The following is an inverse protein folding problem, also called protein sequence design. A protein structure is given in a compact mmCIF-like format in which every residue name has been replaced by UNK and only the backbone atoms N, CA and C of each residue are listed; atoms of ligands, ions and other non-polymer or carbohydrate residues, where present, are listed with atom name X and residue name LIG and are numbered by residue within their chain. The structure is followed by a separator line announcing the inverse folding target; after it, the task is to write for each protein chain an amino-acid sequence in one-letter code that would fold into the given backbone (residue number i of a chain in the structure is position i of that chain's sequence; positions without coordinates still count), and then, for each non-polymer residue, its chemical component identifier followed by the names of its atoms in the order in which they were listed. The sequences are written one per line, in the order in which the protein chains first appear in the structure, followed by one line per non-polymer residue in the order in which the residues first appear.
data_IF_236036966875
#
_entry.id   IF_236036966875
#
_cell.length_a   1.000
_cell.length_b   1.000
_cell.length_c   1.000
_cell.angle_alpha   90.00
_cell.angle_beta   90.00
_cell.angle_gamma   90.00
#
_symmetry.space_group_name_H-M   'P 1'
#
loop_
_entity.id
_entity.type
_entity.pdbx_description
1 polymer ?
#
# COMPACT_ATOMS: atom_id res chain seq x y z
N UNK A 1 -50.27 -13.17 58.39
CA UNK A 1 -49.65 -11.55 58.20
C UNK A 1 -48.92 -11.67 57.03
N UNK A 2 -49.31 -12.09 55.47
CA UNK A 2 -49.88 -10.78 55.22
C UNK A 2 -49.07 -9.90 54.35
N UNK A 3 -48.69 -10.02 52.81
CA UNK A 3 -48.07 -8.88 52.33
C UNK A 3 -49.26 -7.75 51.73
N UNK A 4 -48.65 -6.61 51.70
CA UNK A 4 -49.99 -5.87 51.08
C UNK A 4 -48.82 -4.44 51.12
N UNK A 5 -48.63 -3.93 49.53
CA UNK A 5 -49.52 -3.56 48.72
C UNK A 5 -48.48 -2.72 47.14
N UNK A 6 -48.28 -2.90 46.00
CA UNK A 6 -48.60 -2.35 44.73
C UNK A 6 -47.65 -0.56 44.86
N UNK A 7 -46.57 -0.84 43.63
CA UNK A 7 -46.92 -0.50 42.00
C UNK A 7 -47.10 1.38 42.33
N UNK A 8 -46.26 2.11 41.51
CA UNK A 8 -46.93 2.84 40.42
C UNK A 8 -45.57 3.01 39.52
N UNK A 9 -45.77 3.75 38.24
CA UNK A 9 -45.15 4.30 36.93
C UNK A 9 -45.25 5.53 36.68
N UNK A 10 -44.44 5.92 35.90
CA UNK A 10 -44.34 7.06 34.81
C UNK A 10 -45.03 8.15 35.21
N UNK A 11 -44.66 9.21 34.02
CA UNK A 11 -42.99 9.67 33.57
C UNK A 11 -43.02 11.17 33.41
N UNK A 12 -41.72 11.49 33.15
CA UNK A 12 -41.13 12.14 31.86
C UNK A 12 -40.97 13.84 32.56
N UNK A 13 -40.00 14.15 31.32
CA UNK A 13 -39.33 15.37 31.50
C UNK A 13 -38.54 16.51 32.49
N UNK A 14 -36.95 16.38 32.23
CA UNK A 14 -36.19 17.99 32.53
C UNK A 14 -35.52 17.47 31.37
N UNK A 15 -35.82 18.88 30.42
CA UNK A 15 -34.79 20.11 29.95
C UNK A 15 -33.24 20.06 29.52
N UNK A 16 -33.24 20.42 28.60
CA UNK A 16 -31.65 21.11 28.28
C UNK A 16 -31.71 22.28 29.00
N UNK A 17 -30.60 22.89 28.64
CA UNK A 17 -30.11 24.26 29.05
C UNK A 17 -29.12 24.52 28.09
N UNK A 18 -29.29 25.53 26.73
CA UNK A 18 -28.45 25.88 25.60
C UNK A 18 -27.56 26.61 26.65
N UNK A 19 -26.31 26.78 26.38
CA UNK A 19 -25.15 27.86 26.52
C UNK A 19 -23.71 27.07 25.94
N UNK A 20 -23.34 28.07 24.92
CA UNK A 20 -21.69 28.30 24.77
C UNK A 20 -20.93 27.27 23.65
N UNK A 21 -20.61 27.04 22.59
CA UNK A 21 -19.46 26.61 22.32
C UNK A 21 -18.11 27.19 22.72
N UNK A 22 -16.90 26.80 22.79
CA UNK A 22 -15.88 27.06 23.03
C UNK A 22 -14.78 25.99 22.08
N UNK A 23 -13.91 26.17 20.94
CA UNK A 23 -12.64 26.26 20.98
C UNK A 23 -12.61 24.96 19.91
N UNK A 24 -11.45 25.02 19.43
CA UNK A 24 -11.19 24.15 18.59
C UNK A 24 -10.07 22.63 19.17
N UNK A 25 -9.85 21.77 18.69
CA UNK A 25 -8.48 21.08 19.04
C UNK A 25 -7.25 21.36 18.55
N UNK A 26 -6.02 21.06 19.57
CA UNK A 26 -4.54 21.91 19.75
C UNK A 26 -3.57 21.52 18.14
N UNK A 27 -2.93 22.75 17.94
CA UNK A 27 -2.18 21.82 17.13
C UNK A 27 -0.92 22.43 17.88
N UNK A 28 -0.23 20.68 18.07
CA UNK A 28 0.90 20.61 18.82
C UNK A 28 0.98 18.90 19.28
N UNK A 29 1.59 17.94 19.29
CA UNK A 29 3.13 17.65 18.50
C UNK A 29 3.79 16.93 19.05
N UNK A 30 4.38 15.59 18.38
CA UNK A 30 5.56 14.92 19.43
C UNK A 30 4.85 13.77 20.50
N UNK A 31 4.69 12.60 19.57
CA UNK A 31 5.07 11.46 20.14
C UNK A 31 5.62 10.54 18.94
N UNK A 32 6.90 10.38 18.91
CA UNK A 32 7.57 9.38 17.95
C UNK A 32 7.39 8.29 18.34
N UNK A 33 6.30 7.31 18.17
CA UNK A 33 6.53 5.84 18.42
C UNK A 33 7.43 5.36 17.71
N UNK A 34 8.51 4.64 18.02
CA UNK A 34 9.10 3.38 17.64
C UNK A 34 8.46 2.21 16.57
N UNK A 35 8.30 2.58 15.84
CA UNK A 35 7.53 1.16 14.92
C UNK A 35 8.68 -0.11 15.07
N UNK A 36 8.08 -1.15 15.26
CA UNK A 36 9.14 -2.05 15.13
C UNK A 36 8.99 -2.99 13.78
N UNK A 37 9.77 -2.89 13.16
CA UNK A 37 9.44 -3.85 11.79
C UNK A 37 9.45 -5.39 12.06
N UNK A 38 8.87 -6.43 12.34
CA UNK A 38 8.67 -7.92 12.55
C UNK A 38 8.85 -8.25 11.05
N UNK A 39 9.61 -9.29 10.74
CA UNK A 39 9.40 -10.21 9.87
C UNK A 39 8.55 -11.50 10.55
N UNK A 40 7.61 -11.84 9.70
CA UNK A 40 6.51 -12.89 10.94
C UNK A 40 6.72 -13.91 9.77
N UNK A 41 7.54 -15.03 10.40
CA UNK A 41 7.54 -16.23 9.86
C UNK A 41 6.74 -16.64 10.24
N UNK A 42 5.25 -17.20 9.42
CA UNK A 42 4.73 -18.70 9.86
C UNK A 42 4.78 -19.74 9.82
N UNK A 43 4.36 -20.75 10.80
CA UNK A 43 4.47 -22.07 11.35
C UNK A 43 3.54 -22.44 10.23
N UNK A 44 3.64 -23.14 9.12
CA UNK A 44 2.94 -23.91 8.14
C UNK A 44 2.68 -25.27 9.56
N UNK A 45 1.15 -25.42 9.25
CA UNK A 45 0.03 -26.30 9.68
C UNK A 45 -0.89 -26.14 7.98
N UNK A 46 -0.49 -27.18 7.35
CA UNK A 46 -1.35 -27.24 6.33
C UNK A 46 -3.17 -27.65 6.32
N UNK A 47 -3.89 -27.16 5.54
CA UNK A 47 -5.32 -27.72 5.04
C UNK A 47 -4.79 -28.88 3.90
N UNK A 48 -5.91 -29.80 3.74
CA UNK A 48 -5.85 -30.14 2.26
C UNK A 48 -6.96 -29.57 1.38
N UNK A 49 -6.32 -30.24 -0.05
CA UNK A 49 -6.68 -29.01 -1.08
C UNK A 49 -8.30 -29.28 -0.94
N UNK A 50 -9.22 -28.30 -1.12
CA UNK A 50 -11.02 -28.16 -1.49
C UNK A 50 -10.72 -27.43 -2.42
N UNK A 51 -11.28 -27.12 -3.35
CA UNK A 51 -11.52 -26.58 -4.20
C UNK A 51 -12.93 -25.91 -3.86
N UNK A 52 -12.91 -24.55 -3.08
CA UNK A 52 -14.10 -23.91 -2.44
C UNK A 52 -14.27 -23.31 -3.98
N UNK A 53 -15.50 -23.06 -4.79
CA UNK A 53 -15.48 -21.81 -5.85
C UNK A 53 -16.30 -20.24 -4.82
N UNK A 54 -15.51 -19.20 -5.40
CA UNK A 54 -15.76 -18.41 -4.93
C UNK A 54 -17.12 -17.87 -4.93
N UNK A 55 -17.53 -17.55 -3.98
CA UNK A 55 -19.15 -17.08 -4.12
C UNK A 55 -19.73 -15.59 -4.92
N UNK A 56 -20.49 -15.75 -5.60
CA UNK A 56 -20.83 -14.96 -6.75
C UNK A 56 -20.72 -13.10 -6.40
N UNK A 57 -19.69 -12.92 -6.09
CA UNK A 57 -19.64 -10.79 -6.56
C UNK A 57 -20.19 -10.45 -7.60
N UNK A 58 -20.43 -9.13 -7.76
CA UNK A 58 -21.03 -8.59 -8.51
C UNK A 58 -20.67 -7.26 -8.79
N UNK A 59 -19.92 -6.74 -9.62
CA UNK A 59 -20.09 -5.06 -9.80
C UNK A 59 -20.83 -4.33 -10.73
N UNK A 60 -21.37 -3.51 -10.25
CA UNK A 60 -22.57 -2.52 -10.73
C UNK A 60 -21.84 -2.17 -12.18
N UNK A 61 -22.28 -2.18 -13.39
CA UNK A 61 -21.99 -1.72 -14.42
C UNK A 61 -22.70 -1.70 -15.78
N UNK A 62 -24.53 -2.36 -15.51
CA UNK A 62 -24.97 -2.30 -17.17
C UNK A 62 -25.62 -0.97 -17.38
N UNK A 63 -24.55 0.13 -18.14
CA UNK A 63 -24.12 1.75 -18.33
C UNK A 63 -23.17 1.79 -19.24
N UNK A 64 -23.31 2.19 -20.17
CA UNK A 64 -21.99 2.46 -21.25
C UNK A 64 -21.41 3.99 -20.47
N UNK A 65 -20.55 3.85 -19.57
CA UNK A 65 -19.99 4.66 -18.84
C UNK A 65 -18.56 4.25 -18.72
N UNK A 66 -17.76 4.98 -19.99
CA UNK A 66 -16.20 4.25 -19.40
C UNK A 66 -15.64 4.99 -18.40
N UNK A 67 -15.34 4.16 -17.21
CA UNK A 67 -14.63 3.96 -15.55
C UNK A 67 -13.51 5.36 -15.79
N UNK A 68 -13.59 6.39 -15.87
CA UNK A 68 -12.48 7.12 -16.36
C UNK A 68 -12.30 7.76 -14.76
N UNK A 69 -11.43 6.87 -13.48
CA UNK A 69 -10.94 7.32 -12.41
C UNK A 69 -9.50 8.69 -13.05
N UNK A 70 -10.55 9.66 -12.92
CA UNK A 70 -9.86 10.89 -13.51
C UNK A 70 -8.79 11.83 -11.83
N UNK A 71 -7.91 10.67 -11.19
CA UNK A 71 -6.88 11.72 -10.21
C UNK A 71 -6.54 13.12 -11.22
N UNK A 72 -7.18 14.08 -10.45
CA UNK A 72 -6.78 15.73 -11.89
C UNK A 72 -5.81 16.41 -10.97
N UNK A 73 -4.46 15.79 -11.75
CA UNK A 73 -3.00 17.03 -11.27
C UNK A 73 -3.05 17.97 -12.03
N UNK A 74 -3.15 19.24 -11.59
CA UNK A 74 -2.43 20.28 -12.44
C UNK A 74 -1.34 20.43 -13.03
N UNK A 75 -1.21 20.16 -14.61
CA UNK A 75 -0.36 20.63 -15.69
C UNK A 75 0.58 22.18 -15.70
N UNK A 76 1.09 22.57 -14.41
CA UNK A 76 2.15 23.56 -14.34
C UNK A 76 3.57 23.57 -15.67
N UNK A 77 3.09 24.08 -16.51
CA UNK A 77 4.08 24.95 -17.49
C UNK A 77 4.78 25.80 -16.49
N UNK A 78 6.33 25.62 -16.43
CA UNK A 78 7.00 26.82 -15.67
C UNK A 78 8.55 26.73 -16.51
N UNK A 79 8.69 28.37 -17.44
CA UNK A 79 9.77 27.93 -17.92
C UNK A 79 10.35 29.44 -17.47
N UNK A 80 11.61 29.84 -16.69
CA UNK A 80 12.58 30.80 -16.49
C UNK A 80 13.39 30.32 -15.27
N UNK A 81 14.77 30.29 -15.46
CA UNK A 81 15.88 31.23 -16.07
C UNK A 81 17.16 31.08 -15.89
N UNK A 82 18.10 31.17 -16.81
CA UNK A 82 19.52 30.82 -16.37
C UNK A 82 20.16 31.78 -14.63
N UNK A 83 20.69 30.72 -14.45
CA UNK A 83 21.72 31.14 -12.70
C UNK A 83 22.06 30.05 -12.13
N UNK A 84 23.14 29.91 -12.35
CA UNK A 84 24.17 29.00 -11.42
C UNK A 84 23.48 27.48 -11.26
N UNK A 85 23.24 26.48 -12.39
CA UNK A 85 23.03 25.70 -11.98
C UNK A 85 23.95 24.24 -11.13
N UNK A 86 23.07 24.52 -10.07
CA UNK A 86 23.78 22.80 -9.21
C UNK A 86 24.11 21.80 -9.87
N UNK A 87 25.30 21.12 -9.96
CA UNK A 87 25.69 19.68 -10.81
C UNK A 87 24.47 18.85 -10.79
N UNK A 88 23.96 18.66 -11.61
CA UNK A 88 22.96 17.54 -12.13
C UNK A 88 23.47 16.11 -11.18
N UNK A 89 22.59 15.78 -10.47
CA UNK A 89 22.76 14.18 -9.64
C UNK A 89 23.28 13.33 -11.07
N UNK A 90 24.45 12.61 -10.84
CA UNK A 90 24.64 11.47 -11.60
C UNK A 90 23.17 10.63 -12.03
N UNK A 91 23.60 10.49 -12.92
CA UNK A 91 22.02 9.34 -13.54
C UNK A 91 22.35 8.22 -12.62
N UNK A 92 21.10 7.64 -12.38
CA UNK A 92 20.62 6.43 -11.54
C UNK A 92 21.58 4.79 -12.35
N UNK A 93 21.75 5.10 -13.60
CA UNK A 93 22.34 3.88 -14.12
C UNK A 93 23.91 3.80 -13.96
N UNK A 94 24.48 5.17 -13.82
CA UNK A 94 25.87 5.21 -13.35
C UNK A 94 26.15 4.51 -12.05
N UNK A 95 25.68 5.05 -11.11
CA UNK A 95 25.79 4.28 -10.04
C UNK A 95 25.53 2.91 -9.66
N UNK A 96 24.64 1.98 -10.25
CA UNK A 96 24.59 0.80 -10.65
C UNK A 96 25.57 0.08 -10.97
N UNK A 97 26.76 0.51 -11.81
CA UNK A 97 27.86 -0.06 -12.29
C UNK A 97 28.76 -0.15 -11.97
N UNK A 98 29.40 0.15 -10.58
CA UNK A 98 30.28 0.43 -9.96
C UNK A 98 30.24 -0.79 -9.01
N UNK A 99 29.87 -1.61 -8.75
CA UNK A 99 29.92 -2.64 -7.93
C UNK A 99 28.48 -3.62 -8.18
N UNK A 100 29.17 -4.87 -8.50
CA UNK A 100 27.92 -5.68 -8.46
C UNK A 100 27.53 -6.69 -7.61
N UNK A 101 26.57 -5.65 -6.31
CA UNK A 101 26.52 -6.51 -5.13
C UNK A 101 25.60 -7.95 -5.79
N UNK A 102 25.52 -8.70 -4.64
CA UNK A 102 24.14 -9.87 -4.55
C UNK A 102 23.11 -9.13 -4.57
N UNK A 103 22.33 -8.91 -5.93
CA UNK A 103 20.98 -8.66 -6.04
C UNK A 103 19.72 -9.45 -5.91
N UNK A 104 20.22 -10.79 -5.15
CA UNK A 104 19.22 -11.65 -5.23
C UNK A 104 19.08 -12.33 -4.44
N UNK A 105 20.18 -11.72 -2.77
CA UNK A 105 19.67 -12.18 -1.55
C UNK A 105 18.99 -11.06 -1.19
N UNK A 106 17.50 -11.60 -0.09
CA UNK A 106 16.58 -10.95 0.16
C UNK A 106 17.62 -9.60 1.40
N UNK A 107 16.85 -8.66 1.39
CA UNK A 107 17.18 -8.05 2.78
C UNK A 107 16.97 -8.97 4.23
N UNK A 108 18.13 -8.38 5.04
CA UNK A 108 17.87 -8.91 6.13
C UNK A 108 17.29 -7.54 7.10
N UNK A 109 16.80 -8.21 8.51
CA UNK A 109 16.22 -7.39 9.43
C UNK A 109 17.11 -6.04 9.61
N UNK A 110 18.26 -6.11 9.61
CA UNK A 110 18.94 -4.92 9.85
C UNK A 110 18.71 -4.22 8.43
N UNK A 111 19.03 -4.38 7.40
CA UNK A 111 18.75 -3.86 6.05
C UNK A 111 17.40 -3.14 5.53
N UNK A 112 16.13 -3.88 6.37
CA UNK A 112 14.93 -3.44 6.60
C UNK A 112 14.68 -2.12 7.47
N UNK A 113 15.43 -2.64 8.58
CA UNK A 113 15.44 -1.04 9.69
C UNK A 113 16.16 -0.05 9.02
N UNK A 114 17.36 0.08 8.51
CA UNK A 114 17.84 0.52 7.66
C UNK A 114 16.96 1.35 6.64
N UNK A 115 16.63 0.47 5.75
CA UNK A 115 15.45 1.07 4.77
C UNK A 115 14.15 2.16 5.83
N UNK A 116 13.84 1.64 6.62
CA UNK A 116 12.68 2.33 7.19
C UNK A 116 13.37 3.26 8.02
N UNK A 117 13.77 3.47 8.51
CA UNK A 117 14.67 4.54 9.22
C UNK A 117 14.94 5.59 8.29
N UNK A 118 15.60 5.51 7.15
CA UNK A 118 15.57 6.25 6.25
C UNK A 118 14.39 6.75 5.45
N UNK A 119 13.60 6.20 5.09
CA UNK A 119 12.19 6.66 4.60
C UNK A 119 11.52 7.25 5.29
N UNK A 120 11.70 7.10 6.75
CA UNK A 120 10.73 7.72 8.19
C UNK A 120 11.93 9.15 8.41
N UNK A 121 12.28 9.57 7.72
CA UNK A 121 13.87 11.13 7.86
C UNK A 121 12.90 12.29 7.79
N UNK A 122 12.47 13.23 8.65
CA UNK A 122 11.79 14.85 8.31
C UNK A 122 12.13 15.15 7.45
N UNK A 123 13.28 15.07 6.83
CA UNK A 123 14.11 15.93 5.72
C UNK A 123 13.46 15.43 4.59
N UNK A 124 12.82 14.29 4.22
CA UNK A 124 12.36 13.86 2.93
C UNK A 124 10.87 14.28 3.07
N UNK A 125 10.39 14.69 1.80
CA UNK A 125 8.59 15.02 1.31
C UNK A 125 7.40 13.87 2.65
N UNK A 126 6.76 14.69 3.16
CA UNK A 126 5.43 14.02 3.36
C UNK A 126 4.95 13.21 2.87
N UNK A 127 4.65 12.76 1.55
CA UNK A 127 4.03 11.79 0.18
C UNK A 127 5.75 10.94 0.17
N UNK A 128 6.65 10.74 0.91
CA UNK A 128 7.43 9.65 0.70
C UNK A 128 6.66 8.63 1.79
N UNK A 129 7.08 7.09 0.63
CA UNK A 129 6.40 5.92 0.88
C UNK A 129 7.07 5.25 2.46
N UNK A 130 6.15 4.65 3.30
CA UNK A 130 6.50 4.19 4.25
C UNK A 130 6.67 2.78 3.78
N UNK A 131 8.15 2.05 4.65
CA UNK A 131 8.30 0.50 4.24
C UNK A 131 7.28 -0.16 3.70
N UNK A 132 6.31 -0.28 4.34
CA UNK A 132 4.71 -0.80 3.82
C UNK A 132 4.49 -1.05 2.48
N UNK A 133 4.09 0.73 2.40
CA UNK A 133 3.52 1.13 1.13
C UNK A 133 4.61 1.20 -0.04
N UNK A 134 5.79 1.30 0.23
CA UNK A 134 7.46 0.54 -0.75
C UNK A 134 6.89 -0.34 -1.01
N UNK A 135 6.55 -1.58 -0.18
CA UNK A 135 6.94 -3.03 -0.55
C UNK A 135 5.78 -3.22 -1.63
N UNK A 136 4.30 -2.76 -1.54
CA UNK A 136 2.85 -3.13 -2.26
C UNK A 136 3.32 -2.75 -3.28
N UNK A 137 3.96 -1.06 -3.53
CA UNK A 137 4.27 -0.22 -4.85
C UNK A 137 4.85 -1.13 -5.65
N UNK A 138 6.51 -2.15 -4.89
CA UNK A 138 7.17 -2.63 -5.72
C UNK A 138 6.91 -3.99 -6.50
N UNK A 139 5.83 -4.78 -5.46
CA UNK A 139 5.06 -5.73 -5.73
C UNK A 139 4.22 -5.35 -6.88
N UNK A 140 3.44 -4.48 -6.79
CA UNK A 140 2.37 -4.01 -8.44
C UNK A 140 3.79 -4.14 -9.54
N UNK A 141 4.52 -3.10 -9.46
CA UNK A 141 5.69 -3.23 -10.43
C UNK A 141 5.90 -5.03 -10.69
N UNK A 142 6.16 -5.92 -9.50
CA UNK A 142 6.83 -7.47 -10.31
C UNK A 142 5.65 -7.79 -10.56
N UNK A 143 4.36 -8.23 -10.14
CA UNK A 143 3.53 -8.99 -10.73
C UNK A 143 3.04 -8.39 -11.57
N UNK A 144 2.89 -6.97 -12.40
CA UNK A 144 2.20 -6.24 -13.16
C UNK A 144 2.39 -7.15 -14.85
N UNK A 145 2.09 -6.15 -15.51
CA UNK A 145 1.96 -7.16 -16.62
C UNK A 145 3.00 -6.89 -17.88
N UNK A 146 3.79 -5.86 -17.72
CA UNK A 146 5.27 -5.30 -18.57
C UNK A 146 6.35 -5.16 -17.64
N UNK A 147 6.93 -5.34 -17.83
CA UNK A 147 8.83 -4.47 -17.26
C UNK A 147 8.70 -3.24 -17.20
N UNK A 148 8.59 -2.93 -15.94
CA UNK A 148 8.36 -0.86 -15.84
C UNK A 148 10.16 -0.85 -15.62
N UNK A 149 10.62 0.02 -16.26
CA UNK A 149 12.19 1.11 -16.18
C UNK A 149 11.85 1.67 -15.34
N UNK A 150 13.60 1.82 -14.09
CA UNK A 150 13.39 2.44 -13.07
C UNK A 150 13.16 4.25 -13.10
N UNK A 151 13.51 5.01 -14.50
CA UNK A 151 13.02 6.07 -14.35
C UNK A 151 11.67 6.16 -14.33
N UNK A 152 10.49 5.35 -14.43
CA UNK A 152 9.62 5.67 -14.18
C UNK A 152 8.70 5.27 -13.17
N UNK A 153 9.60 4.50 -12.04
CA UNK A 153 8.94 4.33 -10.36
C UNK A 153 10.11 5.01 -9.48
N UNK A 154 11.44 4.76 -9.61
CA UNK A 154 12.06 5.44 -8.86
C UNK A 154 11.75 6.83 -8.25
N UNK A 155 11.35 7.75 -9.20
CA UNK A 155 11.22 8.92 -8.49
C UNK A 155 9.92 8.92 -7.47
N UNK A 156 8.92 8.19 -8.30
CA UNK A 156 7.50 7.70 -7.32
C UNK A 156 7.58 7.93 -5.77
N UNK A 157 8.60 7.18 -5.16
CA UNK A 157 8.77 6.36 -4.07
C UNK A 157 8.86 8.14 -3.18
N UNK A 158 9.46 9.06 -3.19
CA UNK A 158 10.13 10.01 -2.63
C UNK A 158 8.13 11.17 -2.97
N UNK A 159 7.31 10.82 -3.39
CA UNK A 159 6.09 12.11 -3.50
C UNK A 159 6.40 12.77 -4.82
N UNK A 160 5.48 13.88 -5.01
CA UNK A 160 5.68 15.11 -5.24
C UNK A 160 7.00 15.98 -4.58
N UNK A 161 8.12 15.94 -5.26
CA UNK A 161 9.06 16.53 -5.46
C UNK A 161 9.35 18.10 -5.20
N UNK A 162 9.17 18.67 -4.76
CA UNK A 162 9.66 20.16 -4.73
C UNK A 162 11.31 20.27 -4.97
N UNK A 163 11.42 21.24 -5.82
CA UNK A 163 13.08 21.96 -6.35
C UNK A 163 14.03 21.75 -5.30
N UNK A 164 13.68 21.91 -4.52
CA UNK A 164 14.56 22.26 -3.08
C UNK A 164 14.96 21.46 -2.06
N UNK A 165 14.26 20.08 -1.93
CA UNK A 165 14.50 18.60 -1.14
C UNK A 165 15.41 17.99 -1.79
N UNK A 166 16.66 17.80 -1.20
CA UNK A 166 17.84 17.50 -1.34
C UNK A 166 17.79 15.98 -0.54
N UNK A 167 16.92 14.55 -1.21
CA UNK A 167 16.82 13.18 -0.63
C UNK A 167 18.18 12.27 0.00
N UNK A 168 19.31 12.94 -1.22
CA UNK A 168 20.72 12.15 -0.06
C UNK A 168 21.77 13.21 0.07
N UNK A 169 22.34 13.06 0.48
CA UNK A 169 23.16 14.28 1.44
C UNK A 169 24.73 13.72 0.99
N UNK A 170 24.64 12.71 0.25
CA UNK A 170 25.78 12.07 -0.47
C UNK A 170 25.82 11.21 -1.89
N UNK A 171 26.12 10.93 -2.46
CA UNK A 171 26.45 9.43 -3.80
C UNK A 171 26.72 8.22 -2.95
N UNK A 172 27.08 8.28 -2.27
CA UNK A 172 27.11 7.13 -1.08
C UNK A 172 26.01 6.41 -0.38
N UNK A 173 25.14 7.23 -0.18
CA UNK A 173 24.26 7.53 0.31
C UNK A 173 22.66 6.72 -0.39
N UNK A 174 22.93 7.64 -1.44
CA UNK A 174 22.15 7.72 -2.60
C UNK A 174 22.42 6.30 -3.36
N UNK A 175 23.46 5.98 -3.44
CA UNK A 175 23.64 4.55 -4.38
C UNK A 175 23.25 3.32 -2.79
N UNK A 176 23.55 3.55 -1.85
CA UNK A 176 23.05 2.63 -0.38
C UNK A 176 21.66 2.53 -0.44
N UNK A 177 20.80 3.14 -0.73
CA UNK A 177 19.44 3.47 -0.62
C UNK A 177 18.60 2.71 -1.65
N UNK A 178 19.50 3.15 -3.36
CA UNK A 178 19.06 2.75 -4.12
C UNK A 178 19.30 1.38 -4.16
N UNK A 179 20.54 0.81 -3.59
CA UNK A 179 20.47 -0.75 -4.20
C UNK A 179 19.84 -1.58 -2.90
N UNK A 180 19.55 -0.83 -1.78
CA UNK A 180 17.98 -1.24 -0.75
C UNK A 180 16.97 -1.61 -1.72
N UNK A 181 16.70 -0.43 -2.26
CA UNK A 181 15.18 -0.32 -3.24
C UNK A 181 15.29 -1.65 -4.25
N UNK A 182 16.41 -2.02 -5.30
CA UNK A 182 16.60 -2.68 -6.03
C UNK A 182 16.26 -4.31 -5.62
N UNK A 183 17.20 -4.61 -4.41
CA UNK A 183 17.13 -5.49 -3.60
C UNK A 183 15.41 -6.30 -3.27
N UNK A 184 15.06 -5.39 -2.51
CA UNK A 184 13.66 -5.31 -2.21
C UNK A 184 12.69 -5.94 -3.12
N UNK A 185 12.33 -5.01 -4.23
CA UNK A 185 11.88 -5.41 -5.54
C UNK A 185 12.62 -6.43 -6.12
N UNK A 186 13.56 -6.89 -6.67
CA UNK A 186 14.23 -8.29 -6.80
C UNK A 186 14.07 -9.59 -5.80
N UNK A 187 13.66 -9.46 -4.20
CA UNK A 187 12.95 -10.58 -3.39
C UNK A 187 12.04 -10.86 -3.70
N UNK A 188 10.88 -9.83 -3.99
CA UNK A 188 9.79 -10.04 -3.80
C UNK A 188 9.51 -10.95 -5.37
N UNK A 189 10.27 -10.24 -6.51
CA UNK A 189 10.51 -11.26 -7.67
C UNK A 189 10.65 -12.87 -7.22
N UNK A 190 11.80 -12.70 -6.72
CA UNK A 190 12.15 -14.50 -6.41
C UNK A 190 11.50 -15.00 -5.69
N UNK A 191 10.42 -14.40 -4.32
CA UNK A 191 9.61 -15.56 -3.83
C UNK A 191 8.69 -15.81 -4.56
N UNK A 192 8.08 -14.56 -4.95
CA UNK A 192 6.22 -14.91 -5.93
C UNK A 192 7.04 -16.01 -7.19
N UNK A 193 8.44 -16.20 -7.63
CA UNK A 193 9.11 -17.22 -8.68
C UNK A 193 9.41 -18.49 -8.21
N UNK A 194 9.91 -18.42 -7.00
CA UNK A 194 10.26 -19.67 -6.25
C UNK A 194 9.46 -20.16 -5.75
N UNK A 195 8.93 -19.43 -4.71
CA UNK A 195 8.18 -19.79 -3.16
C UNK A 195 6.79 -19.07 -3.16
N UNK A 196 5.61 -19.10 -4.23
CA UNK A 196 4.71 -17.98 -3.92
C UNK A 196 3.35 -18.67 -2.82
N UNK A 197 3.69 -19.58 -2.35
CA UNK A 197 3.11 -20.09 -1.33
C UNK A 197 3.61 -19.20 0.47
N UNK A 198 4.84 -18.85 0.12
CA UNK A 198 5.70 -18.00 1.31
C UNK A 198 5.27 -16.73 1.10
N UNK A 199 4.79 -15.73 0.03
CA UNK A 199 5.02 -14.77 0.22
C UNK A 199 4.15 -14.03 0.95
N UNK A 200 4.47 -13.18 1.68
CA UNK A 200 3.64 -12.11 2.63
C UNK A 200 4.06 -10.55 2.28
N UNK A 201 2.68 -10.10 2.04
CA UNK A 201 2.70 -8.45 2.49
C UNK A 201 3.78 -8.12 3.91
N UNK A 202 4.79 -7.22 3.41
CA UNK A 202 5.21 -6.47 4.78
C UNK A 202 3.86 -5.32 5.10
N UNK A 203 3.23 -5.33 6.49
CA UNK A 203 2.13 -4.31 6.68
C UNK A 203 2.83 -4.06 7.54
N UNK A 204 2.09 -2.50 7.98
CA UNK A 204 2.30 -1.61 8.47
C UNK A 204 1.81 -2.30 10.00
N UNK A 205 1.89 -1.63 11.25
CA UNK A 205 1.19 -2.03 12.25
C UNK A 205 1.43 -0.80 13.71
N UNK A 206 0.17 -0.55 14.09
CA UNK A 206 0.10 0.37 15.66
C UNK A 206 -0.68 -0.68 16.64
N UNK A 207 0.34 -0.23 17.76
CA UNK A 207 -0.36 -0.57 19.12
C UNK A 207 -1.61 -0.19 19.72
N UNK A 208 -2.53 -0.53 19.77
CA UNK A 208 -3.62 -0.36 20.40
C UNK A 208 -3.93 -0.97 21.59
N UNK A 209 -4.24 -0.45 22.88
CA UNK A 209 -3.87 -1.06 24.45
C UNK A 209 -3.17 -2.53 24.61
N UNK A 210 -2.15 -2.52 24.14
CA UNK A 210 -1.14 -3.51 23.69
C UNK A 210 -1.02 -4.43 23.18
N UNK A 211 -2.02 -4.53 22.50
CA UNK A 211 -2.31 -5.48 21.19
C UNK A 211 -1.53 -4.76 19.49
N UNK A 212 -1.10 -5.77 19.13
CA UNK A 212 -0.89 -5.53 17.80
C UNK A 212 -1.49 -5.33 16.35
N UNK A 213 -1.92 -4.22 16.07
CA UNK A 213 -3.23 -4.10 14.99
C UNK A 213 -2.29 -4.07 13.89
N UNK A 214 -2.51 -5.29 12.78
CA UNK A 214 -1.93 -5.35 11.44
C UNK A 214 -2.78 -4.06 10.23
N UNK A 215 -2.21 -2.67 9.93
CA UNK A 215 -2.76 -1.66 8.55
C UNK A 215 -2.39 -2.49 7.47
N UNK A 216 -3.61 -3.30 6.72
CA UNK A 216 -3.31 -3.32 5.40
C UNK A 216 -3.44 -2.64 4.23
N UNK A 217 -3.90 -1.24 4.76
CA UNK A 217 -4.14 0.18 3.92
C UNK A 217 -2.90 0.40 3.38
N UNK A 218 -1.84 0.87 3.92
CA UNK A 218 -0.45 1.35 3.60
C UNK A 218 -0.15 0.30 2.25
N UNK A 219 -0.14 -1.34 2.61
CA UNK A 219 0.75 -1.70 1.46
C UNK A 219 -0.43 -1.74 0.55
N UNK A 220 -1.89 -1.83 0.95
CA UNK A 220 -2.57 -1.77 -0.61
C UNK A 220 -2.92 -0.65 -1.49
N UNK A 221 -2.78 0.90 -0.32
CA UNK A 221 -2.49 1.83 -1.45
C UNK A 221 -1.36 1.87 -2.00
N UNK A 222 -0.04 1.23 -1.97
CA UNK A 222 1.39 1.63 -2.46
C UNK A 222 0.68 0.59 -3.79
N UNK A 223 0.33 -0.87 -3.87
CA UNK A 223 0.05 -2.19 -4.67
C UNK A 223 -0.49 -0.51 -5.92
N UNK A 224 -1.90 -0.49 -5.45
CA UNK A 224 -2.53 0.86 -6.22
C UNK A 224 -1.85 1.55 -7.39
N UNK A 225 -0.71 2.75 -6.27
CA UNK A 225 -0.02 3.44 -6.53
C UNK A 225 1.01 2.83 -7.81
N UNK A 226 1.49 1.50 -7.59
CA UNK A 226 2.27 1.01 -8.31
C UNK A 226 1.12 0.39 -9.75
N UNK A 227 0.33 0.15 -10.03
CA UNK A 227 -0.59 0.06 -10.82
C UNK A 227 -0.89 1.19 -11.66
N UNK A 228 -0.79 2.65 -11.11
CA UNK A 228 -0.58 3.48 -11.94
C UNK A 228 0.36 4.02 -12.87
N UNK A 229 1.38 3.21 -12.50
CA UNK A 229 2.88 3.77 -12.87
C UNK A 229 2.52 3.04 -14.84
N UNK A 230 2.29 1.93 -15.01
CA UNK A 230 2.01 1.55 -16.49
C UNK A 230 0.48 1.37 -16.49
N UNK A 231 -0.68 2.38 -16.13
CA UNK A 231 -2.09 2.27 -16.23
C UNK A 231 -2.63 1.74 -17.55
N UNK A 232 -1.97 1.59 -18.72
CA UNK A 232 -2.75 1.16 -19.95
C UNK A 232 -2.51 0.06 -20.20
N UNK A 233 -1.44 -0.41 -19.74
CA UNK A 233 -1.48 -1.75 -19.60
C UNK A 233 -2.16 -3.25 -18.25
N UNK A 234 -2.31 -2.02 -17.11
CA UNK A 234 -3.43 -2.93 -16.54
C UNK A 234 -4.74 -2.62 -16.74
N UNK A 235 -4.89 -1.70 -17.42
CA UNK A 235 -6.86 -1.36 -17.64
C UNK A 235 -7.30 -2.84 -18.63
N UNK A 236 -6.74 -3.88 -18.84
CA UNK A 236 -7.43 -4.80 -19.22
C UNK A 236 -7.60 -5.69 -18.09
N UNK A 237 -7.23 -5.65 -16.93
CA UNK A 237 -7.61 -6.24 -15.78
C UNK A 237 -9.13 -5.80 -14.83
N UNK A 238 -8.76 -4.17 -15.23
CA UNK A 238 -10.00 -3.66 -14.53
C UNK A 238 -11.05 -3.85 -15.52
N UNK A 239 -11.28 -3.70 -16.69
CA UNK A 239 -12.20 -3.90 -17.78
C UNK A 239 -12.57 -5.07 -17.96
N UNK A 240 -12.13 -6.35 -17.37
CA UNK A 240 -12.53 -7.44 -17.40
C UNK A 240 -13.08 -7.46 -15.97
N UNK A 241 -14.29 -8.16 -15.87
CA UNK A 241 -15.16 -8.39 -14.60
C UNK A 241 -15.20 -9.66 -14.36
N UNK A 242 -14.38 -10.52 -14.46
CA UNK A 242 -13.85 -11.88 -13.86
C UNK A 242 -12.48 -11.32 -13.51
N UNK A 243 -11.60 -11.23 -13.90
CA UNK A 243 -10.00 -10.85 -13.96
C UNK A 243 -9.89 -9.77 -12.66
N UNK A 244 -10.88 -9.06 -12.76
CA UNK A 244 -11.21 -7.73 -11.75
C UNK A 244 -11.34 -8.40 -10.35
N UNK A 245 -11.89 -9.26 -10.27
CA UNK A 245 -12.02 -9.97 -9.00
C UNK A 245 -11.02 -10.54 -8.53
N UNK A 246 -9.62 -10.68 -8.96
CA UNK A 246 -8.16 -10.82 -8.69
C UNK A 246 -7.72 -9.83 -8.09
N UNK A 247 -7.85 -8.51 -7.97
CA UNK A 247 -7.35 -7.14 -7.28
C UNK A 247 -8.71 -6.82 -6.31
N UNK A 248 -9.80 -7.50 -6.13
CA UNK A 248 -10.54 -7.05 -5.32
C UNK A 248 -9.95 -6.81 -3.85
N UNK A 249 -9.76 -8.10 -3.17
CA UNK A 249 -8.90 -7.84 -1.55
C UNK A 249 -8.14 -6.74 -1.47
N UNK A 250 -7.26 -6.69 -2.60
CA UNK A 250 -6.42 -5.53 -2.33
C UNK A 250 -6.82 -4.04 -2.35
N UNK A 251 -7.87 -3.72 -3.33
CA UNK A 251 -8.90 -2.58 -3.75
C UNK A 251 -9.69 -2.46 -2.43
N UNK A 252 -9.95 -3.42 -1.80
CA UNK A 252 -10.89 -3.22 -0.48
C UNK A 252 -10.30 -2.73 0.45
N UNK A 253 -8.95 -2.45 0.64
CA UNK A 253 -8.18 -1.81 1.74
C UNK A 253 -7.53 -0.86 1.22
N UNK A 254 -7.28 -0.37 0.18
CA UNK A 254 -6.63 0.94 -0.99
C UNK A 254 -7.89 1.99 -0.90
N UNK A 255 -8.89 2.03 -0.52
CA UNK A 255 -10.10 2.98 -0.47
C UNK A 255 -10.45 3.13 0.44
N UNK A 256 -11.34 4.15 1.03
CA UNK A 256 -12.47 4.16 2.21
C UNK A 256 -13.74 3.64 2.11
N UNK A 257 -14.06 2.53 3.23
CA UNK A 257 -15.03 1.40 2.91
C UNK A 257 -16.54 1.09 1.89
N UNK A 258 -16.88 2.27 2.88
CA UNK A 258 -18.06 3.29 2.19
C UNK A 258 -17.66 3.52 0.53
N UNK A 259 -16.83 3.81 -0.09
CA UNK A 259 -16.53 3.90 -1.22
C UNK A 259 -16.32 2.77 -2.12
N UNK A 260 -15.59 1.54 -1.21
CA UNK A 260 -15.83 0.60 -2.37
C UNK A 260 -17.11 -0.39 -2.21
N UNK A 261 -17.77 -0.24 -1.12
CA UNK A 261 -19.43 -0.72 -0.91
C UNK A 261 -20.11 -0.26 -1.76
N UNK A 262 -19.69 1.10 -2.44
CA UNK A 262 -20.50 1.95 -3.66
C UNK A 262 -20.89 0.90 -4.69
N UNK A 263 -19.18 0.90 -5.21
CA UNK A 263 -19.18 0.17 -6.22
C UNK A 263 -19.23 -0.97 -6.62
N UNK A 264 -18.88 -2.09 -5.21
CA UNK A 264 -18.96 -3.21 -5.40
C UNK A 264 -19.67 -4.27 -4.54
N UNK A 265 -20.76 -4.97 -5.13
CA UNK A 265 -21.56 -5.71 -4.52
C UNK A 265 -21.63 -7.12 -4.70
N UNK A 266 -21.89 -7.55 -3.41
CA UNK A 266 -21.99 -9.15 -2.99
C UNK A 266 -21.42 -9.03 -1.42
N UNK A 267 -20.97 -10.52 -1.04
CA UNK A 267 -20.23 -10.55 0.34
C UNK A 267 -18.80 -10.00 0.46
N UNK A 268 -18.96 -8.51 0.69
CA UNK A 268 -17.87 -8.01 0.75
C UNK A 268 -17.20 -8.04 1.97
N UNK A 269 -17.69 -8.10 3.38
CA UNK A 269 -17.56 -8.38 4.60
C UNK A 269 -16.28 -8.85 4.92
N UNK A 270 -15.79 -10.93 3.90
CA UNK A 270 -15.13 -11.32 4.05
C UNK A 270 -13.69 -10.12 4.01
N UNK A 271 -13.17 -9.27 3.61
CA UNK A 271 -11.93 -8.48 2.97
C UNK A 271 -11.77 -7.44 4.51
N UNK A 272 -13.22 -7.62 5.60
CA UNK A 272 -12.70 -7.01 6.64
C UNK A 272 -12.41 -7.70 7.81
N UNK A 273 -11.74 -9.24 7.80
CA UNK A 273 -11.90 -9.86 8.09
C UNK A 273 -10.24 -10.63 8.34
N UNK A 274 -10.01 -11.83 8.96
CA UNK A 274 -8.57 -12.12 9.36
C UNK A 274 -8.36 -13.00 7.83
N UNK A 275 -9.32 -13.46 7.36
CA UNK A 275 -9.35 -14.22 5.93
C UNK A 275 -8.72 -13.38 4.99
N UNK A 276 -9.95 -12.10 5.37
CA UNK A 276 -9.14 -11.17 4.11
C UNK A 276 -7.55 -10.60 4.05
N UNK A 277 -7.25 -10.53 5.20
CA UNK A 277 -5.75 -10.68 5.10
C UNK A 277 -4.73 -11.47 4.19
N UNK A 278 -5.70 -12.88 4.33
CA UNK A 278 -5.08 -13.90 3.58
C UNK A 278 -5.17 -13.97 2.06
N UNK A 279 -5.98 -13.15 1.98
CA UNK A 279 -7.00 -13.03 0.60
C UNK A 279 -6.13 -11.81 -0.44
N UNK A 280 -5.51 -10.99 0.95
CA UNK A 280 -4.63 -9.79 -0.01
C UNK A 280 -2.97 -10.65 -0.34
N UNK A 281 -2.63 -12.01 0.39
CA UNK A 281 -1.48 -12.28 -0.52
C UNK A 281 -1.94 -13.59 -1.22
N UNK A 282 -2.80 -14.04 -1.37
CA UNK A 282 -3.26 -14.64 -2.73
C UNK A 282 -3.70 -14.20 -3.81
N UNK A 283 -4.22 -13.00 -3.59
CA UNK A 283 -4.67 -12.21 -4.87
C UNK A 283 -3.00 -11.75 -5.61
N UNK A 284 -2.55 -11.54 -4.59
CA UNK A 284 -1.02 -11.31 -5.49
C UNK A 284 0.14 -12.32 -6.29
N UNK A 285 -0.55 -13.38 -5.43
CA UNK A 285 -0.02 -14.73 -5.99
C UNK A 285 -0.71 -14.93 -7.33
N UNK A 286 -2.15 -14.64 -7.25
CA UNK A 286 -2.93 -15.06 -8.68
C UNK A 286 -2.22 -13.84 -9.98
N UNK A 287 -2.41 -12.98 -9.30
CA UNK A 287 -2.12 -11.58 -10.34
C UNK A 287 -0.80 -11.67 -10.91
N UNK A 288 0.29 -12.38 -9.91
CA UNK A 288 1.39 -13.29 -10.92
C UNK A 288 1.50 -14.30 -11.83
N UNK A 289 0.58 -14.63 -11.58
CA UNK A 289 0.76 -15.89 -12.34
C UNK A 289 -0.60 -15.72 -13.37
N UNK A 290 -1.77 -14.72 -13.67
CA UNK A 290 -2.39 -14.44 -15.03
C UNK A 290 -1.52 -13.52 -15.63
N UNK A 291 -0.59 -12.68 -15.29
CA UNK A 291 0.07 -12.08 -16.03
C UNK A 291 1.54 -12.64 -16.33
N UNK A 292 1.86 -13.85 -16.01
CA UNK A 292 3.38 -14.67 -16.15
C UNK A 292 3.27 -15.15 -17.90
N UNK A 293 2.27 -15.53 -18.22
CA UNK A 293 2.51 -15.62 -19.92
C UNK A 293 2.67 -14.47 -20.89
N UNK A 294 1.76 -13.19 -20.16
CA UNK A 294 2.30 -11.97 -20.99
C UNK A 294 4.00 -11.81 -21.05
N UNK A 295 4.28 -11.95 -19.95
CA UNK A 295 5.75 -11.44 -19.50
C UNK A 295 6.87 -12.57 -20.14
N UNK A 296 6.61 -13.53 -20.61
CA UNK A 296 7.26 -14.79 -21.70
C UNK A 296 7.46 -14.36 -23.44
N UNK A 297 6.61 -13.90 -24.02
CA UNK A 297 6.45 -13.31 -25.00
C UNK A 297 7.35 -12.40 -25.61
#
# INVERSE_FOLDING_TARGET
MMEIEQQRAEPAHQRLPHGHCPRQPPRSGTAIGHVRLRVGSARSQRPSPQHQAMPSIVCQSDREHSVSMAFGFPRATATCAHGNVAPEPEPWNTVMSSHPPDVTRPLDEQELDELEDYLNRESLPEDTMSLATLHGFLTAIVVGPSQTPPEHWLGRIWGDLEPEVALFVSEEEAGRITHLLFRLMNSIALELAERPAEFSPIHAAAEEDGEEIVLPEFWCEGFVRGTLVDRDSWQGLFDSREDALLVLPILAHAVERNEFESEVTGPTEVFWSDEGLELISQSTVALHAYWSPARSG
#
